data_IF_224871213328
#
_entry.id   IF_224871213328
#
_cell.length_a   1.000
_cell.length_b   1.000
_cell.length_c   1.000
_cell.angle_alpha   90.00
_cell.angle_beta   90.00
_cell.angle_gamma   90.00
#
_symmetry.space_group_name_H-M   'P 1'
#
loop_
_entity.id
_entity.type
_entity.pdbx_description
1 polymer ?
#
# COMPACT_ATOMS: atom_id res chain seq x y z
N UNK A 1 -26.94 -80.28 19.09
CA UNK A 1 -25.51 -79.72 18.77
C UNK A 1 -25.38 -78.39 18.02
N UNK A 2 -23.99 -78.29 18.46
CA UNK A 2 -23.44 -77.34 17.55
C UNK A 2 -24.20 -75.43 18.56
N UNK A 3 -23.99 -75.29 19.73
CA UNK A 3 -23.53 -73.93 20.17
C UNK A 3 -22.43 -73.44 18.84
N UNK A 4 -22.56 -71.67 19.15
CA UNK A 4 -21.72 -71.11 18.66
C UNK A 4 -21.43 -69.59 19.38
N UNK A 5 -20.58 -68.99 19.65
CA UNK A 5 -20.82 -67.89 20.33
C UNK A 5 -20.39 -66.69 19.93
N UNK A 6 -20.69 -65.63 20.37
CA UNK A 6 -20.33 -64.19 19.99
C UNK A 6 -19.77 -63.38 21.03
N UNK A 7 -18.74 -63.12 20.71
CA UNK A 7 -17.79 -61.69 22.02
C UNK A 7 -18.28 -60.63 21.74
N UNK A 8 -18.35 -59.80 22.99
CA UNK A 8 -18.33 -58.20 23.10
C UNK A 8 -17.41 -57.85 22.69
N UNK A 9 -17.34 -56.82 21.73
CA UNK A 9 -15.98 -55.72 21.60
C UNK A 9 -16.00 -54.97 22.71
N UNK A 10 -14.44 -54.43 22.96
CA UNK A 10 -14.20 -53.62 24.09
C UNK A 10 -14.01 -51.93 23.21
N UNK A 11 -14.86 -50.93 24.09
CA UNK A 11 -13.94 -49.97 24.00
C UNK A 11 -13.98 -48.88 23.28
N UNK A 12 -15.37 -48.34 23.03
CA UNK A 12 -15.37 -46.92 22.68
C UNK A 12 -14.99 -45.64 23.66
N UNK A 13 -13.25 -45.13 23.29
CA UNK A 13 -12.94 -44.47 23.98
C UNK A 13 -12.90 -42.55 23.35
N UNK A 14 -14.39 -42.41 23.64
CA UNK A 14 -14.06 -40.41 23.65
C UNK A 14 -13.07 -40.09 23.78
N UNK A 15 -11.86 -38.57 23.25
CA UNK A 15 -11.44 -37.85 23.41
C UNK A 15 -11.91 -37.09 24.41
N UNK A 16 -11.14 -36.20 25.62
CA UNK A 16 -11.91 -35.02 25.77
C UNK A 16 -11.75 -33.76 25.18
N UNK A 17 -12.91 -32.90 25.74
CA UNK A 17 -13.01 -31.67 24.93
C UNK A 17 -11.98 -30.81 25.45
N UNK A 18 -11.20 -30.19 24.32
CA UNK A 18 -9.90 -29.24 24.06
C UNK A 18 -10.27 -27.87 24.90
N UNK A 19 -9.94 -27.05 25.68
CA UNK A 19 -10.32 -25.71 26.06
C UNK A 19 -10.38 -24.60 25.06
N UNK A 20 -11.53 -24.19 25.34
CA UNK A 20 -11.99 -23.20 24.26
C UNK A 20 -11.05 -21.72 24.66
N UNK A 21 -10.39 -21.54 23.77
CA UNK A 21 -9.61 -20.30 23.25
C UNK A 21 -10.59 -19.09 23.09
N UNK A 22 -10.54 -18.33 23.98
CA UNK A 22 -11.34 -17.00 24.30
C UNK A 22 -11.53 -16.25 22.92
N UNK A 23 -13.30 -16.94 22.25
CA UNK A 23 -13.32 -15.79 20.98
C UNK A 23 -13.30 -14.34 21.44
N UNK A 24 -13.83 -13.70 22.19
CA UNK A 24 -13.55 -12.48 22.46
C UNK A 24 -12.66 -11.31 21.95
N UNK A 25 -11.04 -11.91 21.98
CA UNK A 25 -10.15 -11.12 21.64
C UNK A 25 -9.74 -11.02 20.06
N UNK A 26 -10.21 -12.03 19.22
CA UNK A 26 -10.15 -12.10 18.22
C UNK A 26 -11.45 -10.79 17.43
N UNK A 27 -12.75 -10.94 18.26
CA UNK A 27 -13.51 -9.09 17.28
C UNK A 27 -12.98 -8.29 17.15
N UNK A 28 -12.16 -7.46 18.36
CA UNK A 28 -11.66 -6.08 18.39
C UNK A 28 -10.01 -6.34 17.56
N UNK A 29 -9.49 -7.37 17.02
CA UNK A 29 -8.16 -7.27 16.94
C UNK A 29 -8.67 -7.52 15.02
N UNK A 30 -9.97 -7.80 14.86
CA UNK A 30 -10.65 -7.68 13.13
C UNK A 30 -11.00 -6.25 13.46
N UNK A 31 -11.45 -5.47 13.97
CA UNK A 31 -11.99 -3.97 14.00
C UNK A 31 -11.09 -3.12 13.86
N UNK A 32 -9.68 -3.59 14.42
CA UNK A 32 -8.48 -2.33 14.23
C UNK A 32 -7.98 -3.09 12.67
N UNK A 33 -7.92 -4.20 12.45
CA UNK A 33 -7.66 -4.21 11.11
C UNK A 33 -8.42 -4.02 9.95
N UNK A 34 -9.71 -3.75 9.78
CA UNK A 34 -10.79 -3.10 9.17
C UNK A 34 -10.56 -1.68 8.90
N UNK A 35 -10.06 -0.81 10.24
CA UNK A 35 -9.36 0.32 10.12
C UNK A 35 -8.21 0.44 9.33
N UNK A 36 -6.83 -0.58 9.50
CA UNK A 36 -6.13 0.12 8.95
C UNK A 36 -6.41 -0.17 7.50
N UNK A 37 -7.18 -1.24 6.96
CA UNK A 37 -7.21 -1.80 5.80
C UNK A 37 -8.15 -0.89 4.87
N UNK A 38 -9.16 0.07 5.67
CA UNK A 38 -9.67 1.16 4.76
C UNK A 38 -9.08 2.25 4.79
N UNK A 39 -7.90 2.33 5.68
CA UNK A 39 -6.71 3.39 5.17
C UNK A 39 -6.03 3.33 4.03
N UNK A 40 -5.56 1.56 4.01
CA UNK A 40 -4.73 1.42 3.01
C UNK A 40 -5.87 1.30 1.33
N UNK A 41 -7.00 1.20 1.98
CA UNK A 41 -8.15 0.85 1.10
C UNK A 41 -8.12 2.24 -0.35
N UNK A 42 -8.11 3.41 1.09
CA UNK A 42 -7.99 4.59 0.62
C UNK A 42 -7.18 5.37 -0.01
N UNK A 43 -6.20 4.50 -0.19
CA UNK A 43 -4.42 4.46 -0.99
C UNK A 43 -5.11 4.42 -2.09
N UNK A 44 -6.12 3.67 -2.32
CA UNK A 44 -6.54 3.59 -4.12
C UNK A 44 -5.99 5.15 -4.81
N UNK A 45 -4.78 5.22 -5.74
CA UNK A 45 -5.07 6.31 -6.36
C UNK A 45 -5.88 7.73 -6.56
N UNK A 46 -6.08 8.28 -5.33
CA UNK A 46 -6.81 9.49 -5.32
C UNK A 46 -6.42 10.24 -6.46
N UNK A 47 -7.53 10.95 -7.54
CA UNK A 47 -7.49 11.40 -8.21
C UNK A 47 -6.08 12.59 -8.37
N UNK A 48 -6.10 13.23 -7.28
CA UNK A 48 -5.21 14.01 -6.67
C UNK A 48 -3.82 13.99 -6.69
N UNK A 49 -3.34 12.01 -6.34
CA UNK A 49 -2.29 11.56 -6.25
C UNK A 49 -1.84 11.17 -7.83
N UNK A 50 -2.99 10.64 -8.62
CA UNK A 50 -2.99 10.91 -9.70
C UNK A 50 -2.24 11.91 -10.62
N UNK A 51 -2.88 12.80 -10.34
CA UNK A 51 -2.52 13.96 -10.91
C UNK A 51 -1.10 14.62 -10.58
N UNK A 52 -0.62 14.31 -9.22
CA UNK A 52 0.60 14.77 -9.16
C UNK A 52 1.59 13.86 -9.36
N UNK A 53 1.63 12.69 -9.91
CA UNK A 53 2.47 11.69 -10.53
C UNK A 53 2.83 11.79 -11.94
N UNK A 54 1.61 12.28 -12.30
CA UNK A 54 2.13 13.01 -13.94
C UNK A 54 2.70 14.52 -14.38
N UNK A 55 2.49 15.20 -13.28
CA UNK A 55 3.01 16.35 -13.55
C UNK A 55 4.67 16.74 -12.91
N UNK A 56 5.64 16.66 -14.38
CA UNK A 56 7.11 16.62 -14.40
C UNK A 56 6.83 18.53 -14.16
N UNK A 57 7.91 19.02 -13.50
CA UNK A 57 8.74 20.28 -13.57
C UNK A 57 9.84 20.74 -14.37
N UNK A 58 9.29 21.81 -15.46
CA UNK A 58 10.27 22.14 -16.02
C UNK A 58 10.65 23.41 -16.44
N UNK A 59 11.19 23.50 -17.20
CA UNK A 59 12.20 24.97 -17.15
C UNK A 59 11.51 25.52 -18.82
N UNK A 60 10.58 26.13 -19.09
CA UNK A 60 10.06 26.69 -20.44
C UNK A 60 11.02 27.67 -20.94
N UNK A 61 11.03 27.53 -22.62
CA UNK A 61 11.45 28.60 -23.41
C UNK A 61 11.11 29.99 -22.88
N UNK A 62 11.79 31.04 -22.71
CA UNK A 62 11.23 32.08 -22.22
C UNK A 62 10.67 33.31 -23.21
N UNK A 63 10.35 32.61 -24.27
CA UNK A 63 8.80 32.70 -24.56
C UNK A 63 7.82 32.15 -25.03
N UNK A 64 7.60 31.25 -24.20
CA UNK A 64 6.51 30.59 -24.19
C UNK A 64 5.48 30.90 -23.55
N UNK A 65 4.15 30.37 -23.76
CA UNK A 65 2.94 30.94 -22.27
C UNK A 65 2.16 29.75 -22.77
N UNK A 66 1.24 29.61 -20.89
CA UNK A 66 0.57 28.58 -21.12
C UNK A 66 -0.41 28.74 -21.99
N UNK A 67 -1.08 27.59 -23.02
CA UNK A 67 -2.05 27.87 -23.57
C UNK A 67 -3.93 27.63 -23.02
N UNK A 68 -3.52 26.99 -21.60
CA UNK A 68 -4.83 27.56 -20.67
C UNK A 68 -5.23 28.84 -20.41
N UNK A 69 -4.15 29.31 -19.59
CA UNK A 69 -4.38 30.67 -18.89
C UNK A 69 -3.83 32.33 -19.82
N UNK A 70 -2.92 31.76 -21.10
CA UNK A 70 -2.69 33.02 -22.16
C UNK A 70 -1.09 33.56 -21.42
N UNK A 71 -0.93 33.48 -20.12
CA UNK A 71 0.39 33.81 -19.20
C UNK A 71 1.82 33.47 -19.74
N UNK A 72 2.43 34.54 -19.91
CA UNK A 72 3.94 34.03 -20.04
C UNK A 72 4.27 33.46 -19.14
N UNK A 73 5.58 31.89 -18.98
CA UNK A 73 5.85 31.19 -18.00
C UNK A 73 7.09 32.32 -17.20
N UNK A 74 6.84 32.22 -16.05
CA UNK A 74 8.13 32.61 -15.41
C UNK A 74 9.42 32.48 -15.56
N UNK A 75 10.37 33.39 -16.03
CA UNK A 75 11.45 33.30 -16.22
C UNK A 75 12.90 33.30 -15.69
N UNK A 76 12.39 33.31 -13.31
CA UNK A 76 13.46 32.84 -12.76
C UNK A 76 13.38 31.04 -12.60
N UNK A 77 14.59 31.11 -12.35
CA UNK A 77 14.51 29.37 -11.86
C UNK A 77 14.04 29.34 -10.88
N UNK A 78 13.56 30.13 -9.82
CA UNK A 78 12.43 29.35 -8.72
C UNK A 78 11.29 29.11 -9.15
N UNK A 79 10.86 29.99 -10.33
CA UNK A 79 9.47 29.39 -10.47
C UNK A 79 9.20 28.21 -11.42
N UNK A 80 10.37 27.55 -11.91
CA UNK A 80 10.50 26.30 -12.56
C UNK A 80 9.23 25.36 -11.83
N UNK A 81 9.03 25.37 -11.04
CA UNK A 81 8.03 24.62 -9.85
C UNK A 81 6.60 24.84 -10.15
N UNK A 82 6.69 26.17 -10.90
CA UNK A 82 4.94 26.59 -11.12
C UNK A 82 4.73 26.31 -12.55
N UNK A 83 5.50 25.52 -13.70
CA UNK A 83 5.84 24.90 -14.73
C UNK A 83 5.80 23.63 -14.94
N UNK A 84 4.78 22.78 -15.54
CA UNK A 84 5.29 21.61 -16.06
C UNK A 84 4.79 21.08 -17.38
N UNK A 85 5.88 19.87 -17.80
CA UNK A 85 5.11 19.10 -18.65
C UNK A 85 4.32 17.62 -18.73
N UNK A 86 3.65 17.18 -19.88
CA UNK A 86 2.94 16.12 -19.70
C UNK A 86 3.83 15.20 -20.10
N UNK A 87 3.51 13.56 -19.84
CA UNK A 87 4.09 12.19 -20.41
C UNK A 87 4.01 12.47 -22.09
N UNK A 88 2.97 12.80 -22.48
CA UNK A 88 2.45 12.56 -23.83
C UNK A 88 3.37 13.32 -24.74
N UNK A 89 3.88 14.36 -24.48
CA UNK A 89 4.92 15.09 -25.20
C UNK A 89 6.04 16.06 -24.17
N UNK A 90 7.08 15.81 -24.28
CA UNK A 90 8.01 17.38 -23.39
C UNK A 90 7.93 19.18 -24.14
N UNK A 91 7.22 18.96 -25.00
CA UNK A 91 7.21 20.56 -25.73
C UNK A 91 5.85 20.89 -24.98
N UNK A 92 4.40 19.79 -24.57
CA UNK A 92 3.22 20.42 -24.04
C UNK A 92 3.57 20.74 -22.53
N UNK A 93 3.77 22.58 -21.89
CA UNK A 93 3.94 23.02 -20.95
C UNK A 93 2.99 23.56 -20.55
N UNK A 94 2.57 23.37 -19.36
CA UNK A 94 1.86 24.24 -18.35
C UNK A 94 1.65 24.91 -17.19
N UNK A 95 1.03 25.74 -16.90
CA UNK A 95 1.32 26.26 -15.18
C UNK A 95 0.85 25.09 -14.30
N UNK A 96 1.45 24.65 -13.57
CA UNK A 96 0.96 23.51 -12.75
C UNK A 96 -0.60 23.39 -12.00
N UNK A 97 -0.93 24.88 -11.70
CA UNK A 97 -2.07 25.13 -11.01
C UNK A 97 -3.32 24.88 -12.15
N UNK A 98 -3.06 25.47 -13.70
CA UNK A 98 -3.85 25.12 -14.58
C UNK A 98 -4.29 23.43 -15.37
N UNK A 99 -3.19 23.42 -15.19
CA UNK A 99 -3.32 21.80 -15.70
C UNK A 99 -3.88 21.04 -15.05
N UNK A 100 -3.27 20.90 -13.66
CA UNK A 100 -3.80 20.12 -12.01
C UNK A 100 -5.98 20.76 -12.12
N UNK A 101 -6.13 21.82 -12.25
CA UNK A 101 -7.52 22.04 -12.34
C UNK A 101 -8.20 21.56 -13.36
N UNK A 102 -7.44 21.76 -14.79
CA UNK A 102 -8.08 21.14 -16.30
C UNK A 102 -8.30 19.14 -15.83
N UNK A 103 -7.55 18.51 -14.70
CA UNK A 103 -7.36 17.73 -14.76
C UNK A 103 -8.76 16.77 -13.44
N UNK A 104 -9.19 17.98 -12.98
CA UNK A 104 -10.32 18.06 -11.85
C UNK A 104 -11.26 17.84 -12.65
N UNK A 105 -11.28 19.32 -13.19
CA UNK A 105 -12.53 19.46 -13.66
C UNK A 105 -13.28 19.26 -14.94
N UNK A 106 -12.03 18.48 -15.99
CA UNK A 106 -12.46 18.17 -16.81
C UNK A 106 -11.73 16.92 -16.78
N UNK A 107 -11.73 16.00 -18.14
CA UNK A 107 -11.52 14.39 -19.02
C UNK A 107 -9.82 14.68 -18.07
N UNK A 108 -9.49 13.30 -18.19
CA UNK A 108 -7.75 12.96 -18.27
C UNK A 108 -6.92 13.24 -19.07
N UNK A 109 -7.26 14.05 -20.20
CA UNK A 109 -6.77 14.19 -21.43
C UNK A 109 -6.27 15.54 -21.64
N UNK A 110 -4.75 15.39 -22.45
CA UNK A 110 -3.96 16.99 -22.43
C UNK A 110 -4.60 18.10 -23.25
N UNK A 111 -4.50 19.06 -23.03
CA UNK A 111 -5.30 19.98 -23.75
C UNK A 111 -5.21 20.43 -25.56
N UNK A 112 -3.56 19.89 -25.50
CA UNK A 112 -2.97 19.92 -26.86
C UNK A 112 -3.50 18.73 -27.97
N UNK A 113 -3.20 17.47 -27.56
CA UNK A 113 -3.08 16.28 -28.33
C UNK A 113 -4.25 15.32 -27.80
N UNK A 114 -4.93 15.82 -27.13
CA UNK A 114 -6.19 14.65 -26.69
C UNK A 114 -5.48 13.53 -25.83
N UNK A 115 -3.87 13.01 -25.60
CA UNK A 115 -3.20 12.08 -25.28
C UNK A 115 -4.05 11.58 -23.53
N UNK A 116 -4.11 10.69 -23.27
CA UNK A 116 -4.36 10.55 -21.93
C UNK A 116 -3.44 10.57 -21.19
N UNK A 117 -3.46 11.17 -19.54
CA UNK A 117 -2.28 11.44 -18.72
C UNK A 117 -2.17 10.74 -17.83
N UNK A 118 -3.16 10.11 -17.24
CA UNK A 118 -3.19 8.77 -16.44
C UNK A 118 -4.25 7.86 -17.04
N UNK A 119 -4.13 6.87 -17.04
CA UNK A 119 -5.08 5.50 -17.13
C UNK A 119 -6.49 5.56 -15.41
N UNK A 120 -6.99 6.19 -15.80
CA UNK A 120 -8.55 5.90 -14.48
C UNK A 120 -8.62 4.22 -14.37
N UNK A 121 -9.01 3.95 -13.13
CA UNK A 121 -9.31 2.56 -13.00
C UNK A 121 -10.34 1.81 -13.26
N UNK A 122 -11.44 2.63 -13.77
CA UNK A 122 -12.73 2.34 -13.89
C UNK A 122 -13.08 2.55 -15.54
N UNK A 123 -12.24 3.15 -16.72
CA UNK A 123 -12.02 3.48 -17.72
C UNK A 123 -12.36 2.19 -18.62
N UNK A 124 -12.03 0.96 -18.01
CA UNK A 124 -12.16 -0.14 -19.01
C UNK A 124 -13.88 -0.59 -18.97
N UNK A 125 -14.87 0.45 -19.00
CA UNK A 125 -16.39 -0.17 -19.35
C UNK A 125 -16.17 -0.28 -21.00
N UNK A 126 -15.87 -1.72 -21.73
CA UNK A 126 -16.08 -2.43 -23.19
C UNK A 126 -17.07 -1.39 -23.77
N UNK A 127 -16.67 -0.52 -24.67
CA UNK A 127 -17.55 0.61 -25.09
C UNK A 127 -18.57 -0.37 -26.23
N UNK A 128 -18.64 -1.43 -25.90
CA UNK A 128 -19.81 -2.25 -26.79
C UNK A 128 -20.57 -3.26 -26.32
N UNK A 129 -20.27 -3.95 -25.10
CA UNK A 129 -21.30 -4.94 -24.61
C UNK A 129 -22.63 -4.63 -24.40
N UNK A 130 -23.47 -5.86 -24.47
CA UNK A 130 -24.86 -6.00 -23.82
C UNK A 130 -24.80 -6.13 -22.66
N UNK A 131 -26.02 -5.35 -21.77
CA UNK A 131 -26.39 -5.69 -20.04
C UNK A 131 -25.90 -7.05 -19.29
N UNK A 132 -25.89 -7.81 -20.86
CA UNK A 132 -26.18 -9.68 -19.76
C UNK A 132 -24.49 -9.80 -19.55
N UNK A 133 -23.84 -9.38 -21.36
CA UNK A 133 -22.06 -10.08 -20.67
C UNK A 133 -21.09 -9.07 -20.40
N UNK A 134 -21.77 -7.96 -19.99
CA UNK A 134 -21.57 -6.50 -18.95
C UNK A 134 -21.26 -7.41 -17.58
N UNK A 135 -22.55 -8.30 -17.01
CA UNK A 135 -22.41 -8.80 -15.96
C UNK A 135 -21.28 -10.20 -15.93
N UNK A 136 -20.91 -10.93 -16.52
CA UNK A 136 -20.02 -11.94 -17.44
C UNK A 136 -18.95 -11.40 -17.07
N UNK A 137 -18.53 -10.51 -17.72
CA UNK A 137 -16.64 -9.65 -17.12
C UNK A 137 -16.81 -9.11 -16.06
N UNK A 138 -17.98 -8.34 -15.08
CA UNK A 138 -17.43 -7.90 -14.35
C UNK A 138 -17.29 -9.38 -13.31
N UNK A 139 -18.36 -10.46 -12.87
CA UNK A 139 -17.87 -11.58 -12.59
C UNK A 139 -16.30 -12.63 -12.88
N UNK A 140 -15.97 -11.98 -14.02
CA UNK A 140 -15.01 -13.21 -14.37
C UNK A 140 -13.55 -11.91 -13.92
N UNK A 141 -13.51 -10.45 -13.99
CA UNK A 141 -12.81 -9.86 -13.81
C UNK A 141 -12.54 -9.80 -11.78
N UNK A 142 -13.97 -9.80 -11.35
CA UNK A 142 -13.74 -10.26 -10.00
C UNK A 142 -12.64 -11.78 -9.47
N UNK A 143 -13.47 -12.67 -10.03
CA UNK A 143 -12.84 -13.97 -9.11
C UNK A 143 -11.39 -13.63 -9.59
N UNK A 144 -10.71 -13.05 -10.91
CA UNK A 144 -9.35 -12.59 -11.22
C UNK A 144 -8.87 -11.56 -9.75
N UNK A 145 -9.31 -10.54 -9.87
CA UNK A 145 -8.86 -10.04 -8.85
C UNK A 145 -9.05 -10.58 -7.02
N UNK A 146 -9.81 -11.72 -7.09
CA UNK A 146 -9.78 -12.38 -5.66
C UNK A 146 -8.44 -13.52 -5.97
N UNK A 147 -8.22 -14.09 -6.85
CA UNK A 147 -6.88 -14.49 -7.20
C UNK A 147 -5.34 -14.31 -6.90
N UNK A 148 -5.86 -12.96 -7.42
CA UNK A 148 -4.33 -12.07 -7.73
C UNK A 148 -4.32 -11.83 -6.04
N UNK A 149 -4.77 -11.42 -5.57
CA UNK A 149 -5.12 -10.46 -3.92
C UNK A 149 -4.76 -12.17 -2.95
N UNK A 150 -5.24 -13.52 -3.65
CA UNK A 150 -4.91 -14.75 -2.89
C UNK A 150 -3.04 -15.11 -2.79
N UNK A 151 -2.38 -14.84 -4.17
CA UNK A 151 -1.50 -15.07 -4.46
C UNK A 151 -0.32 -13.94 -4.09
N UNK A 152 -1.13 -12.48 -3.49
CA UNK A 152 -0.24 -12.10 -2.95
C UNK A 152 -0.07 -11.91 -1.27
N UNK A 153 -1.66 -12.49 -1.08
CA UNK A 153 -1.38 -12.59 0.49
C UNK A 153 -0.28 -13.99 0.96
N UNK A 154 -0.35 -14.64 0.15
CA UNK A 154 0.80 -15.75 -0.12
C UNK A 154 2.47 -15.22 -0.16
N UNK A 155 2.52 -14.47 -1.27
CA UNK A 155 3.99 -13.97 -0.78
C UNK A 155 3.83 -13.07 0.30
N UNK A 156 3.15 -11.95 0.52
CA UNK A 156 3.35 -11.37 1.67
C UNK A 156 3.63 -12.24 3.09
N UNK A 157 2.80 -13.70 3.62
CA UNK A 157 3.30 -14.72 4.04
C UNK A 157 4.75 -15.26 4.07
N UNK A 158 4.74 -15.41 2.77
CA UNK A 158 6.34 -16.15 2.48
C UNK A 158 7.20 -15.13 3.41
N UNK A 159 7.28 -13.63 2.88
CA UNK A 159 8.11 -12.40 2.99
C UNK A 159 8.21 -12.60 4.87
N UNK A 160 7.02 -12.49 5.10
CA UNK A 160 6.91 -12.75 7.08
C UNK A 160 8.04 -13.75 7.10
N UNK A 161 7.37 -14.70 7.06
CA UNK A 161 8.45 -15.97 7.55
C UNK A 161 9.62 -15.94 7.27
N UNK A 162 10.02 -15.24 6.15
CA UNK A 162 11.80 -15.23 6.06
C UNK A 162 12.33 -14.11 6.21
N UNK A 163 11.85 -12.86 7.23
CA UNK A 163 12.19 -11.48 7.56
C UNK A 163 12.09 -12.03 9.41
N UNK A 164 10.99 -12.33 9.62
CA UNK A 164 11.20 -12.53 11.24
C UNK A 164 11.66 -12.99 12.09
N UNK A 165 12.67 -14.23 11.55
CA UNK A 165 14.12 -14.29 12.40
C UNK A 165 14.84 -13.65 12.23
N UNK A 166 14.73 -12.33 11.20
CA UNK A 166 16.00 -11.30 10.76
C UNK A 166 15.88 -10.26 11.80
N UNK A 167 14.50 -9.99 11.60
CA UNK A 167 14.09 -8.72 12.73
C UNK A 167 14.21 -9.02 14.42
N UNK A 168 13.74 -10.24 14.66
CA UNK A 168 14.18 -10.55 16.02
C UNK A 168 15.70 -10.93 16.28
N UNK A 169 16.21 -10.88 15.66
CA UNK A 169 17.59 -11.09 15.95
C UNK A 169 18.55 -9.58 16.04
N UNK A 170 18.14 -8.67 14.84
CA UNK A 170 17.94 -7.22 14.79
C UNK A 170 17.47 -7.00 16.09
N UNK A 171 16.21 -7.12 17.08
CA UNK A 171 15.33 -6.41 18.16
C UNK A 171 16.39 -6.87 19.49
N UNK A 172 17.09 -8.15 19.42
CA UNK A 172 18.00 -8.91 20.43
C UNK A 172 19.17 -7.93 20.34
N UNK A 173 19.59 -7.75 18.75
CA UNK A 173 21.28 -6.74 18.94
C UNK A 173 20.46 -5.52 19.38
N UNK A 174 19.95 -4.86 19.38
CA UNK A 174 19.64 -3.53 19.65
C UNK A 174 19.30 -3.90 21.24
N UNK A 175 18.53 -4.23 21.97
CA UNK A 175 17.95 -4.41 23.23
C UNK A 175 19.79 -4.60 23.96
N UNK A 176 21.29 -5.72 23.50
CA UNK A 176 21.84 -5.66 24.36
C UNK A 176 22.91 -4.83 23.69
N UNK A 177 22.90 -3.79 23.25
CA UNK A 177 23.40 -2.80 22.96
C UNK A 177 23.33 -1.91 23.79
N UNK A 178 21.77 -1.43 24.38
CA UNK A 178 21.17 -1.16 25.39
C UNK A 178 21.95 -1.10 26.90
N UNK A 179 21.63 -2.51 27.24
CA UNK A 179 22.54 -2.93 27.82
C UNK A 179 23.92 -2.41 28.51
N UNK A 180 24.96 -2.83 27.61
CA UNK A 180 26.30 -2.29 27.57
C UNK A 180 26.10 -0.88 27.55
N UNK A 181 25.88 -0.43 27.25
CA UNK A 181 25.52 1.57 27.25
C UNK A 181 25.42 1.57 28.58
N UNK A 182 24.02 1.54 28.98
CA UNK A 182 23.31 1.22 30.51
C UNK A 182 24.75 0.90 31.43
N UNK A 183 25.54 -0.19 31.40
CA UNK A 183 26.65 -0.78 32.10
C UNK A 183 27.64 0.17 32.08
N UNK A 184 27.89 0.42 30.47
CA UNK A 184 29.01 1.66 30.51
C UNK A 184 29.17 2.90 31.34
N UNK A 185 27.88 3.58 30.84
CA UNK A 185 27.49 4.51 31.43
C UNK A 185 27.81 4.84 33.53
N UNK A 186 26.76 3.66 33.69
CA UNK A 186 27.22 3.25 35.73
C UNK A 186 28.71 3.22 36.23
N UNK A 187 29.32 2.47 35.13
CA UNK A 187 30.51 2.51 35.30
C UNK A 187 31.43 3.92 35.22
N UNK A 188 30.77 5.03 34.41
CA UNK A 188 31.56 5.97 33.95
C UNK A 188 31.23 7.37 35.14
N UNK A 189 30.22 7.05 35.86
CA UNK A 189 29.31 7.68 37.10
C UNK A 189 30.07 7.27 38.22
N UNK A 190 30.63 6.48 38.59
CA UNK A 190 31.49 6.10 39.97
C UNK A 190 32.21 6.97 39.97
N UNK A 191 32.11 7.57 41.25
CA UNK A 191 33.50 8.46 42.39
C UNK A 191 34.33 7.35 42.24
N UNK A 192 35.52 8.08 42.21
CA UNK A 192 37.33 7.32 42.13
C UNK A 192 36.79 7.13 43.69
N UNK A 193 37.65 5.64 44.19
CA UNK A 193 38.11 5.19 45.17
C UNK A 193 38.81 7.17 45.69
N UNK A 194 38.02 6.95 47.57
CA UNK A 194 38.97 7.96 48.19
C UNK A 194 39.89 7.49 48.58
N UNK A 195 40.90 8.16 48.48
CA UNK A 195 42.87 7.82 48.50
C UNK A 195 42.49 8.16 50.03
N UNK A 196 42.34 7.28 51.06
CA UNK A 196 43.41 6.92 52.43
C UNK A 196 44.57 7.48 52.93
N UNK A 197 44.68 8.73 53.48
CA UNK A 197 45.81 9.30 53.86
C UNK A 197 46.15 9.14 54.78
#
# INVERSE_FOLDING_TARGET
MSSDSSAPDPSSSTPAPTPARNRRDTAASIDALHEDHAALKTASLTREALIASVLTPTTPSPNASCSICMTPFPTEPAAAEATVHLPCNNTHVFCRACIAEWFRTSQNTCPLCRSPAFDEPDSHHPRNFSDDEMGEYWLARRDQLVEELAEETARLRTLRRVSAPTLERARALRIEAERIYAAFSAAMDRPPPAREF
#
